data_IF_812558037662
#
_entry.id   IF_812558037662
#
_cell.length_a   1.000
_cell.length_b   1.000
_cell.length_c   1.000
_cell.angle_alpha   90.00
_cell.angle_beta   90.00
_cell.angle_gamma   90.00
#
_symmetry.space_group_name_H-M   'P 1'
#
loop_
_entity.id
_entity.type
_entity.pdbx_description
1 polymer ?
#
# COMPACT_ATOMS: atom_id res chain seq x y z
N UNK A 1 -10.82 57.82 -53.54
CA UNK A 1 -11.01 56.33 -53.89
C UNK A 1 -10.02 55.77 -53.04
N UNK A 2 -10.44 54.76 -52.94
CA UNK A 2 -10.32 54.21 -51.25
C UNK A 2 -8.88 53.30 -51.07
N UNK A 3 -8.36 53.79 -50.75
CA UNK A 3 -6.89 52.68 -50.15
C UNK A 3 -6.83 51.37 -49.87
N UNK A 4 -6.67 50.74 -50.76
CA UNK A 4 -6.89 49.13 -50.37
C UNK A 4 -5.83 48.48 -49.41
N UNK A 5 -7.15 48.23 -48.49
CA UNK A 5 -5.78 47.20 -47.68
C UNK A 5 -5.23 45.86 -48.35
N UNK A 6 -4.29 46.13 -47.90
CA UNK A 6 -3.38 44.97 -48.34
C UNK A 6 -3.66 43.93 -47.37
N UNK A 7 -4.19 42.69 -47.51
CA UNK A 7 -4.49 41.26 -47.07
C UNK A 7 -3.47 41.37 -46.34
N UNK A 8 -2.82 41.01 -44.83
CA UNK A 8 -2.08 40.39 -44.37
C UNK A 8 -2.26 39.02 -44.78
N UNK A 9 -0.84 38.81 -44.75
CA UNK A 9 -0.93 36.78 -44.63
C UNK A 9 -1.40 36.22 -44.28
N UNK A 10 -2.14 35.50 -43.64
CA UNK A 10 -2.67 34.57 -42.29
C UNK A 10 -1.35 34.33 -41.83
N UNK A 11 -1.21 34.10 -40.38
CA UNK A 11 0.09 33.51 -39.82
C UNK A 11 0.38 32.39 -39.92
N UNK A 12 1.83 31.91 -40.73
CA UNK A 12 1.93 31.05 -40.80
C UNK A 12 1.82 29.35 -39.87
N UNK A 13 0.78 28.68 -40.04
CA UNK A 13 0.61 27.38 -38.67
C UNK A 13 1.82 26.86 -38.18
N UNK A 14 1.75 26.79 -36.74
CA UNK A 14 3.13 26.68 -35.93
C UNK A 14 3.57 25.39 -36.67
N UNK A 15 4.73 25.14 -37.50
CA UNK A 15 5.26 23.68 -37.25
C UNK A 15 5.54 23.10 -36.39
N UNK A 16 5.01 21.85 -36.63
CA UNK A 16 4.94 21.06 -35.62
C UNK A 16 6.05 20.00 -35.93
N UNK A 17 6.94 20.21 -35.48
CA UNK A 17 7.74 18.90 -35.23
C UNK A 17 7.74 17.49 -34.91
N UNK A 18 8.12 16.68 -35.38
CA UNK A 18 7.63 15.46 -34.97
C UNK A 18 9.12 14.44 -33.96
N UNK A 19 9.34 14.13 -33.07
CA UNK A 19 10.16 13.68 -32.33
C UNK A 19 10.07 12.62 -31.75
N UNK A 20 10.99 11.20 -31.72
CA UNK A 20 11.15 10.53 -31.30
C UNK A 20 11.15 10.36 -29.16
N UNK A 21 10.98 9.55 -28.69
CA UNK A 21 10.96 10.17 -27.11
C UNK A 21 12.68 9.99 -26.49
N UNK A 22 13.41 9.29 -27.34
CA UNK A 22 15.20 8.67 -27.63
C UNK A 22 15.87 9.62 -27.67
N UNK A 23 15.58 10.23 -28.88
CA UNK A 23 15.97 11.66 -29.54
C UNK A 23 15.76 13.01 -28.49
N UNK A 24 14.88 13.05 -27.96
CA UNK A 24 14.08 14.21 -27.20
C UNK A 24 15.96 14.83 -26.33
N UNK A 25 16.53 13.47 -25.97
CA UNK A 25 17.78 13.61 -25.05
C UNK A 25 18.61 14.66 -25.42
N UNK A 26 18.89 14.19 -26.62
CA UNK A 26 20.17 14.90 -27.57
C UNK A 26 19.55 16.25 -28.41
N UNK A 27 18.52 16.74 -28.33
CA UNK A 27 17.93 18.12 -28.46
C UNK A 27 17.84 18.72 -27.54
N UNK A 28 17.35 17.79 -26.70
CA UNK A 28 17.21 19.30 -24.83
C UNK A 28 19.22 19.54 -24.93
N UNK A 29 19.79 18.45 -24.63
CA UNK A 29 21.44 18.65 -24.73
C UNK A 29 21.81 19.40 -25.33
N UNK A 30 21.49 19.47 -26.81
CA UNK A 30 22.36 20.46 -27.70
C UNK A 30 21.98 21.74 -27.29
N UNK A 31 20.52 22.19 -27.24
CA UNK A 31 20.00 23.57 -26.94
C UNK A 31 20.29 24.14 -25.83
N UNK A 32 20.22 23.37 -25.11
CA UNK A 32 20.75 23.64 -23.33
C UNK A 32 22.46 23.96 -23.69
N UNK A 33 23.42 23.41 -24.38
CA UNK A 33 24.68 23.47 -24.74
C UNK A 33 24.83 25.07 -25.10
N UNK A 34 23.94 25.17 -26.67
CA UNK A 34 24.17 26.52 -27.18
C UNK A 34 23.61 27.75 -26.52
N UNK A 35 22.76 27.55 -25.52
CA UNK A 35 22.13 28.85 -25.20
C UNK A 35 22.55 29.06 -23.20
N UNK A 36 23.82 28.15 -23.15
CA UNK A 36 24.69 27.92 -21.87
C UNK A 36 25.94 28.99 -22.70
N UNK A 37 26.45 28.93 -23.88
CA UNK A 37 27.79 29.62 -24.73
C UNK A 37 27.58 30.59 -24.36
N UNK A 38 26.05 30.91 -24.93
CA UNK A 38 25.40 32.07 -25.09
C UNK A 38 25.34 33.50 -24.36
N UNK A 39 24.91 32.38 -22.66
CA UNK A 39 24.18 33.46 -21.61
C UNK A 39 25.82 33.79 -21.22
N UNK A 40 26.56 32.89 -21.46
CA UNK A 40 27.67 33.10 -20.73
C UNK A 40 28.29 34.01 -21.52
N UNK A 41 28.73 34.00 -23.04
CA UNK A 41 29.38 34.85 -23.58
C UNK A 41 28.92 36.19 -23.40
N UNK A 42 27.45 36.54 -23.24
CA UNK A 42 26.53 37.31 -22.65
C UNK A 42 27.00 38.16 -21.43
N UNK A 43 27.13 36.98 -20.64
CA UNK A 43 27.38 37.85 -19.15
C UNK A 43 28.64 38.25 -19.24
N UNK A 44 29.82 37.22 -20.06
CA UNK A 44 31.46 38.34 -20.27
C UNK A 44 31.39 39.78 -20.87
N UNK A 45 30.59 40.12 -21.63
CA UNK A 45 30.39 41.26 -22.40
C UNK A 45 29.83 42.34 -21.20
N UNK A 46 28.77 41.68 -20.49
CA UNK A 46 28.13 42.62 -19.40
C UNK A 46 29.17 42.73 -18.83
N UNK A 47 29.77 42.06 -18.04
CA UNK A 47 31.14 42.24 -17.20
C UNK A 47 32.21 42.93 -17.95
N UNK A 48 32.60 42.98 -18.67
CA UNK A 48 33.57 43.84 -19.74
C UNK A 48 32.77 45.86 -19.53
N UNK A 49 31.86 45.42 -19.74
CA UNK A 49 31.05 47.06 -19.99
C UNK A 49 31.14 47.29 -18.37
N UNK A 50 30.36 46.63 -17.41
CA UNK A 50 30.37 47.14 -16.06
C UNK A 50 31.73 47.13 -16.08
N UNK A 51 33.06 47.20 -16.08
CA UNK A 51 34.56 47.19 -15.56
C UNK A 51 34.82 48.57 -16.31
N UNK A 52 34.31 48.81 -17.06
CA UNK A 52 34.77 50.29 -17.83
C UNK A 52 33.65 51.33 -17.34
N UNK A 53 32.60 50.88 -17.19
CA UNK A 53 32.28 52.30 -16.21
C UNK A 53 32.71 52.27 -14.74
N UNK A 54 33.47 51.04 -14.42
CA UNK A 54 33.63 51.39 -12.85
C UNK A 54 35.47 52.15 -13.13
N UNK A 55 36.02 51.84 -14.13
CA UNK A 55 37.23 52.04 -14.08
C UNK A 55 37.08 54.03 -14.48
N UNK A 56 35.64 54.44 -14.98
CA UNK A 56 35.62 55.72 -15.37
C UNK A 56 34.67 56.04 -13.56
N UNK A 57 34.12 55.54 -12.96
CA UNK A 57 34.06 55.89 -11.29
C UNK A 57 35.44 55.99 -10.86
N UNK A 58 36.61 55.57 -10.99
CA UNK A 58 37.70 55.50 -10.25
C UNK A 58 38.24 56.75 -10.71
N UNK A 59 38.00 57.09 -12.24
CA UNK A 59 38.62 58.51 -12.32
C UNK A 59 37.78 59.80 -12.05
N UNK A 60 36.59 59.55 -11.73
CA UNK A 60 35.62 60.44 -10.90
C UNK A 60 36.12 60.75 -9.77
N UNK A 61 36.47 59.50 -9.19
CA UNK A 61 37.27 59.48 -7.23
C UNK A 61 38.54 60.28 -7.40
N UNK A 62 39.88 60.43 -8.78
CA UNK A 62 40.85 61.18 -8.47
C UNK A 62 40.68 62.02 -9.08
N UNK A 63 39.59 63.02 -9.40
CA UNK A 63 39.36 64.05 -10.22
C UNK A 63 38.36 64.72 -9.19
N UNK A 64 37.62 63.81 -7.94
CA UNK A 64 37.45 64.76 -7.01
C UNK A 64 38.18 64.76 -5.52
N UNK A 65 39.38 63.58 -5.87
CA UNK A 65 40.36 63.60 -4.60
C UNK A 65 41.12 64.93 -5.16
N UNK A 66 41.53 65.47 -6.51
CA UNK A 66 42.16 66.46 -6.66
C UNK A 66 41.68 68.07 -6.80
N UNK A 67 40.10 68.33 -7.14
CA UNK A 67 39.69 69.08 -6.90
C UNK A 67 39.80 69.92 -5.31
N UNK A 68 40.50 70.74 -5.12
CA UNK A 68 40.70 71.62 -4.73
C UNK A 68 39.61 72.38 -4.41
N UNK A 69 38.47 73.12 -3.34
CA UNK A 69 37.55 73.48 -3.00
C UNK A 69 37.61 75.12 -3.81
N UNK A 70 38.05 75.32 -5.07
CA UNK A 70 39.02 76.41 -5.80
C UNK A 70 38.08 77.59 -5.24
N UNK A 71 36.64 77.56 -5.32
CA UNK A 71 35.78 78.73 -5.05
C UNK A 71 35.98 78.90 -3.40
N UNK A 72 36.80 79.07 -2.59
CA UNK A 72 36.66 79.92 -1.26
C UNK A 72 35.87 80.87 -0.56
N UNK A 73 35.21 81.73 -1.88
CA UNK A 73 34.24 82.43 -1.89
C UNK A 73 33.31 82.25 -1.65
N UNK A 74 32.61 81.06 -2.18
CA UNK A 74 31.37 80.63 -1.92
C UNK A 74 30.53 79.43 -1.13
N UNK A 75 31.35 79.02 -0.77
CA UNK A 75 30.87 78.27 0.32
C UNK A 75 31.01 78.69 2.22
N UNK A 76 29.28 78.24 2.58
CA UNK A 76 29.11 79.09 3.09
C UNK A 76 30.11 78.49 4.37
N UNK A 77 30.94 78.69 5.63
CA UNK A 77 31.91 78.57 7.11
C UNK A 77 31.52 77.99 7.66
N UNK A 78 30.23 77.71 7.42
CA UNK A 78 29.37 76.87 8.89
C UNK A 78 28.90 75.32 8.16
N UNK A 79 28.93 75.35 7.08
CA UNK A 79 29.06 74.36 6.11
C UNK A 79 30.27 73.33 5.60
N UNK A 80 31.38 73.81 5.47
CA UNK A 80 32.57 73.89 5.27
C UNK A 80 32.67 72.44 6.12
N UNK A 81 32.91 72.05 7.19
CA UNK A 81 33.29 71.01 7.53
C UNK A 81 32.43 69.57 7.44
N UNK A 82 31.21 70.51 6.90
CA UNK A 82 30.26 68.96 6.51
C UNK A 82 30.81 68.20 5.21
N UNK A 83 30.74 69.54 4.24
CA UNK A 83 31.46 69.58 3.07
C UNK A 83 32.52 68.77 3.04
N UNK A 84 33.45 68.99 3.51
CA UNK A 84 35.19 68.02 3.83
C UNK A 84 34.46 66.99 4.22
N UNK A 85 33.87 66.16 5.11
CA UNK A 85 33.38 65.15 5.49
C UNK A 85 33.00 64.30 4.72
N UNK A 86 31.83 64.80 4.02
CA UNK A 86 30.97 64.43 3.26
C UNK A 86 31.71 63.98 1.77
N UNK A 87 32.53 64.80 1.02
CA UNK A 87 33.92 64.42 0.32
C UNK A 87 34.70 62.86 0.49
N UNK A 88 35.37 63.16 1.58
CA UNK A 88 36.25 61.96 1.98
C UNK A 88 35.46 60.60 2.36
N UNK A 89 34.02 60.85 2.96
CA UNK A 89 33.36 59.33 2.80
C UNK A 89 32.97 58.92 1.55
N UNK A 90 32.77 59.84 -0.05
CA UNK A 90 32.43 59.27 -1.11
C UNK A 90 33.17 58.93 -1.39
N UNK A 91 34.52 59.38 -1.55
CA UNK A 91 36.01 58.67 -1.45
C UNK A 91 36.36 57.54 -1.01
N UNK A 92 36.27 57.54 0.02
CA UNK A 92 36.20 56.01 0.43
C UNK A 92 35.00 54.99 0.20
N UNK A 93 34.11 55.47 -0.05
CA UNK A 93 33.26 54.65 -0.49
C UNK A 93 33.67 53.85 -2.23
N UNK A 94 34.02 54.94 -2.79
CA UNK A 94 34.49 54.61 -4.20
C UNK A 94 35.37 53.81 -4.03
N UNK A 95 36.96 54.04 -3.58
CA UNK A 95 38.00 53.32 -2.94
C UNK A 95 37.85 52.09 -2.94
N UNK A 96 36.88 51.25 -1.79
CA UNK A 96 36.72 50.40 -1.30
C UNK A 96 35.57 49.69 -2.25
N UNK A 97 34.76 50.04 -3.45
CA UNK A 97 33.65 49.53 -4.05
C UNK A 97 33.74 50.04 -5.60
N UNK A 98 34.79 50.80 -6.33
CA UNK A 98 34.45 50.28 -7.18
C UNK A 98 35.81 49.76 -7.98
N UNK A 99 35.49 48.36 -7.67
CA UNK A 99 37.08 47.93 -8.26
C UNK A 99 36.21 46.47 -8.56
N UNK A 100 37.06 46.56 -10.01
CA UNK A 100 37.00 45.72 -10.94
C UNK A 100 35.98 44.27 -10.54
N UNK A 101 35.43 43.69 -11.56
CA UNK A 101 34.80 42.16 -11.13
C UNK A 101 35.40 41.26 -12.07
N UNK A 102 35.91 39.96 -11.68
CA UNK A 102 36.32 38.87 -12.20
C UNK A 102 35.52 38.74 -13.53
N UNK A 103 36.44 38.45 -14.62
CA UNK A 103 35.79 38.12 -16.15
C UNK A 103 34.92 36.79 -15.79
N UNK A 104 33.70 36.49 -16.80
CA UNK A 104 32.77 35.30 -16.63
C UNK A 104 33.06 34.88 -17.64
N UNK A 105 33.27 33.13 -16.79
CA UNK A 105 33.67 32.29 -18.09
C UNK A 105 32.68 31.01 -17.41
N UNK A 106 32.38 31.22 -16.24
CA UNK A 106 30.89 29.81 -16.26
C UNK A 106 29.47 30.30 -15.36
N UNK A 107 28.62 29.88 -15.30
CA UNK A 107 27.39 30.24 -14.51
C UNK A 107 27.77 30.58 -12.64
N UNK A 108 28.87 29.88 -12.30
CA UNK A 108 29.58 30.23 -10.91
C UNK A 108 29.75 31.83 -10.90
N UNK A 109 30.75 32.65 -11.93
CA UNK A 109 31.09 33.46 -12.15
C UNK A 109 30.10 34.60 -11.98
N UNK A 110 28.43 33.89 -13.45
CA UNK A 110 27.71 35.05 -13.24
C UNK A 110 27.14 35.31 -11.84
N UNK A 111 26.65 34.16 -10.93
CA UNK A 111 25.96 34.22 -9.83
C UNK A 111 26.86 35.39 -8.66
N UNK A 112 28.69 34.70 -8.66
CA UNK A 112 29.18 35.59 -7.73
C UNK A 112 29.41 37.41 -8.17
N UNK A 113 29.34 37.44 -9.18
CA UNK A 113 29.47 38.76 -9.79
C UNK A 113 28.45 40.14 -10.09
N UNK A 114 27.13 39.05 -9.96
CA UNK A 114 25.86 39.52 -9.61
C UNK A 114 25.80 40.36 -8.44
N UNK A 115 26.43 39.31 -7.62
CA UNK A 115 25.79 39.48 -6.00
C UNK A 115 27.36 40.78 -5.32
N UNK A 116 28.24 40.90 -6.04
CA UNK A 116 28.97 41.54 -5.76
C UNK A 116 28.66 42.86 -6.39
N UNK A 117 27.96 43.07 -7.61
CA UNK A 117 27.99 44.03 -7.76
C UNK A 117 26.65 44.88 -7.16
N UNK A 118 25.39 44.10 -6.56
CA UNK A 118 24.32 44.28 -5.78
C UNK A 118 24.89 45.10 -4.15
N UNK A 119 26.26 44.22 -3.97
CA UNK A 119 26.31 44.38 -2.34
C UNK A 119 27.35 46.24 -2.90
N UNK A 120 28.07 46.26 -4.15
CA UNK A 120 28.82 47.23 -4.29
C UNK A 120 28.00 48.26 -4.65
N UNK A 121 26.98 48.52 -5.35
CA UNK A 121 25.99 49.49 -5.63
C UNK A 121 25.09 49.94 -4.38
N UNK A 122 25.02 48.79 -3.55
CA UNK A 122 24.13 49.34 -2.41
C UNK A 122 24.18 50.25 -1.61
N UNK A 123 26.38 50.24 -1.23
CA UNK A 123 27.10 50.81 -0.43
C UNK A 123 27.42 52.00 -0.92
N UNK A 124 27.65 52.35 -2.30
CA UNK A 124 27.76 53.74 -2.87
C UNK A 124 26.63 54.52 -2.88
N UNK A 125 25.52 53.55 -3.34
CA UNK A 125 24.05 54.59 -3.50
C UNK A 125 24.02 54.76 -2.12
N UNK A 126 23.90 54.13 -0.77
CA UNK A 126 23.54 54.41 0.77
C UNK A 126 24.54 55.54 0.89
N UNK A 127 25.37 56.31 0.55
CA UNK A 127 26.91 56.75 0.35
C UNK A 127 26.19 58.24 0.19
N UNK A 128 25.54 58.58 -1.59
CA UNK A 128 25.61 59.04 -2.36
C UNK A 128 24.47 59.65 -1.42
N UNK A 129 22.90 59.01 -1.06
CA UNK A 129 21.90 59.53 -0.72
C UNK A 129 22.00 60.02 0.26
N UNK A 130 23.15 59.71 1.47
CA UNK A 130 23.32 60.10 2.67
C UNK A 130 23.84 61.52 2.37
N UNK A 131 24.77 61.61 1.57
CA UNK A 131 25.87 63.12 1.28
C UNK A 131 25.53 63.74 0.46
N UNK A 132 23.71 63.60 -0.23
CA UNK A 132 23.30 64.34 -1.82
C UNK A 132 23.56 65.91 -1.87
N UNK A 133 23.17 66.21 -0.84
CA UNK A 133 23.07 67.69 -0.49
C UNK A 133 24.60 67.94 -0.48
N UNK A 134 25.30 67.81 0.09
CA UNK A 134 26.75 67.85 0.59
C UNK A 134 27.64 67.99 -1.27
N UNK A 135 27.03 66.33 -1.45
CA UNK A 135 27.44 66.20 -3.42
C UNK A 135 27.32 67.26 -4.04
N UNK A 136 25.84 68.45 -4.27
CA UNK A 136 25.71 69.13 -4.67
C UNK A 136 26.54 70.43 -4.68
N UNK A 137 26.98 70.46 -3.59
CA UNK A 137 27.57 72.03 -2.86
C UNK A 137 29.46 72.16 -3.15
N UNK A 138 29.34 70.65 -3.36
CA UNK A 138 31.06 70.85 -3.94
C UNK A 138 31.67 70.58 -5.44
N UNK A 139 30.10 69.82 -6.04
CA UNK A 139 30.93 68.60 -7.15
C UNK A 139 29.36 67.98 -8.13
N UNK A 140 28.80 69.06 -8.25
CA UNK A 140 28.22 69.35 -9.18
C UNK A 140 27.87 68.55 -10.50
N UNK A 141 29.04 69.07 -10.85
CA UNK A 141 29.57 68.18 -12.40
C UNK A 141 29.59 66.85 -12.33
N UNK A 142 29.96 66.43 -11.25
CA UNK A 142 30.17 65.20 -10.95
C UNK A 142 29.31 64.36 -10.38
N UNK A 143 28.53 65.07 -9.64
CA UNK A 143 27.02 64.20 -9.32
C UNK A 143 26.21 63.37 -10.33
N UNK A 144 25.84 64.30 -11.55
CA UNK A 144 25.42 64.02 -12.87
C UNK A 144 25.84 62.85 -13.45
N UNK A 145 27.19 62.80 -13.68
CA UNK A 145 27.85 61.55 -14.21
C UNK A 145 27.83 60.32 -13.61
N UNK A 146 28.07 60.40 -12.28
CA UNK A 146 28.18 59.59 -10.83
C UNK A 146 26.81 58.44 -10.67
N UNK A 147 25.70 59.37 -10.96
CA UNK A 147 24.22 58.93 -11.18
C UNK A 147 24.28 58.32 -12.17
N UNK A 148 24.97 58.94 -13.28
CA UNK A 148 24.55 58.30 -14.69
C UNK A 148 25.21 56.98 -14.87
N UNK A 149 26.73 57.10 -14.32
CA UNK A 149 27.31 55.67 -14.33
C UNK A 149 26.84 54.85 -13.55
N UNK A 150 26.50 54.86 -12.16
CA UNK A 150 25.81 53.80 -11.35
C UNK A 150 24.45 53.17 -11.35
N UNK A 151 23.37 54.12 -12.51
CA UNK A 151 22.08 53.78 -12.93
C UNK A 151 22.86 52.64 -14.39
N UNK A 152 23.51 53.07 -15.10
CA UNK A 152 24.29 51.96 -16.37
C UNK A 152 24.74 50.61 -15.97
N UNK A 153 25.44 50.84 -14.60
CA UNK A 153 26.10 49.56 -13.93
C UNK A 153 24.48 48.62 -13.25
N UNK A 154 23.89 49.34 -12.48
CA UNK A 154 22.77 48.55 -11.95
C UNK A 154 21.80 48.22 -13.11
N UNK A 155 21.46 48.75 -14.39
CA UNK A 155 20.69 47.87 -15.50
C UNK A 155 21.92 47.36 -15.96
N UNK A 156 22.89 47.14 -16.37
CA UNK A 156 24.09 46.21 -16.72
C UNK A 156 23.90 44.64 -15.64
N UNK A 157 23.52 45.04 -14.08
CA UNK A 157 23.54 44.28 -13.27
C UNK A 157 22.28 43.29 -13.41
N UNK A 158 21.11 44.33 -13.15
CA UNK A 158 19.36 43.47 -14.12
C UNK A 158 19.44 42.59 -14.65
N UNK A 159 20.20 42.95 -16.13
CA UNK A 159 20.45 42.11 -17.11
C UNK A 159 21.15 40.89 -17.46
N UNK A 160 22.33 40.67 -16.02
CA UNK A 160 23.19 39.96 -15.63
C UNK A 160 21.98 38.98 -15.12
N UNK A 161 21.60 39.58 -14.36
CA UNK A 161 20.93 38.98 -13.27
C UNK A 161 19.44 38.02 -13.84
N UNK A 162 19.11 38.57 -14.80
CA UNK A 162 18.44 38.21 -15.89
C UNK A 162 18.61 37.05 -16.55
N UNK A 163 20.20 37.30 -17.48
CA UNK A 163 20.61 36.13 -17.89
C UNK A 163 21.11 34.91 -16.96
N UNK A 164 21.58 34.89 -15.59
CA UNK A 164 21.55 34.15 -14.79
C UNK A 164 20.43 33.11 -14.44
N UNK A 165 19.44 33.97 -13.84
CA UNK A 165 18.20 33.10 -14.37
C UNK A 165 17.74 32.19 -15.49
N UNK A 166 17.65 32.57 -16.34
CA UNK A 166 17.42 32.13 -17.83
C UNK A 166 18.10 30.97 -17.89
N UNK A 167 19.81 31.18 -17.42
CA UNK A 167 20.39 29.76 -17.74
C UNK A 167 20.53 28.99 -16.99
N UNK A 168 20.06 29.54 -15.59
CA UNK A 168 19.17 28.19 -14.39
C UNK A 168 18.36 27.23 -15.15
N UNK A 169 16.96 28.19 -15.40
CA UNK A 169 15.99 27.65 -15.83
C UNK A 169 16.11 26.62 -17.07
N UNK A 170 16.83 27.06 -18.03
CA UNK A 170 17.29 26.12 -19.05
C UNK A 170 17.97 24.62 -18.34
N UNK A 171 18.86 24.97 -17.52
CA UNK A 171 19.37 23.72 -17.07
C UNK A 171 18.40 22.76 -16.61
N UNK A 172 17.32 23.45 -15.45
CA UNK A 172 16.24 22.63 -14.65
C UNK A 172 15.60 21.84 -15.72
N UNK A 173 15.18 22.64 -17.04
CA UNK A 173 14.12 22.19 -17.71
C UNK A 173 14.55 20.69 -18.49
N UNK A 174 16.36 21.09 -19.06
CA UNK A 174 17.43 19.72 -19.13
C UNK A 174 17.14 18.68 -18.35
N UNK A 175 17.10 19.25 -16.83
CA UNK A 175 16.86 18.02 -16.11
C UNK A 175 15.60 17.28 -15.86
N UNK A 176 14.67 18.02 -15.94
CA UNK A 176 12.95 17.98 -15.76
C UNK A 176 13.24 16.47 -17.28
N UNK A 177 13.46 16.86 -18.67
CA UNK A 177 13.66 16.15 -19.59
C UNK A 177 14.71 14.44 -19.74
N UNK A 178 15.71 14.86 -18.97
CA UNK A 178 16.46 13.80 -18.98
C UNK A 178 15.66 12.63 -17.71
N UNK A 179 15.47 13.22 -16.77
CA UNK A 179 14.69 12.52 -15.45
C UNK A 179 13.43 11.81 -16.25
N UNK A 180 12.78 12.76 -16.51
CA UNK A 180 11.23 11.99 -17.21
C UNK A 180 11.37 11.28 -17.88
N UNK A 181 12.20 10.96 -19.22
CA UNK A 181 12.87 10.38 -20.08
C UNK A 181 13.09 8.91 -19.30
N UNK A 182 14.25 8.97 -18.27
CA UNK A 182 14.73 7.88 -17.59
C UNK A 182 13.90 7.39 -16.63
N UNK A 183 12.34 8.20 -16.17
CA UNK A 183 11.45 7.45 -15.36
C UNK A 183 10.23 6.67 -16.27
N UNK A 184 9.98 7.15 -17.56
CA UNK A 184 8.89 6.62 -18.66
C UNK A 184 10.04 5.54 -18.78
N UNK A 185 11.05 5.06 -19.28
CA UNK A 185 11.76 3.56 -19.43
C UNK A 185 12.07 2.66 -18.23
N UNK A 186 11.96 2.98 -16.99
CA UNK A 186 12.25 2.52 -15.59
C UNK A 186 10.85 2.22 -15.44
N UNK A 187 9.53 2.66 -15.83
CA UNK A 187 8.13 2.36 -16.16
C UNK A 187 7.68 1.00 -16.77
N UNK A 188 8.15 1.58 -18.27
CA UNK A 188 8.14 0.23 -19.16
C UNK A 188 8.96 -1.21 -19.10
N UNK A 189 10.40 -0.96 -18.33
CA UNK A 189 11.11 -2.00 -17.65
C UNK A 189 9.85 -2.91 -16.89
N UNK A 190 9.36 -1.93 -15.79
CA UNK A 190 8.81 -3.08 -14.83
C UNK A 190 7.29 -3.36 -15.59
N UNK A 191 6.50 -2.92 -16.61
CA UNK A 191 5.94 -3.18 -17.01
C UNK A 191 5.74 -4.63 -17.77
N UNK A 192 7.07 -4.57 -18.58
CA UNK A 192 7.69 -5.57 -19.16
C UNK A 192 7.84 -6.64 -18.47
N UNK A 193 8.37 -6.82 -16.86
CA UNK A 193 8.81 -7.87 -16.27
C UNK A 193 7.47 -8.32 -15.47
N UNK A 194 6.45 -6.73 -15.52
CA UNK A 194 5.23 -7.91 -14.63
C UNK A 194 4.52 -8.59 -15.77
N UNK A 195 4.66 -8.28 -17.21
CA UNK A 195 4.01 -8.91 -17.78
C UNK A 195 4.72 -10.62 -18.13
N UNK A 196 5.98 -10.86 -17.97
CA UNK A 196 6.55 -11.93 -17.73
C UNK A 196 6.05 -12.62 -16.55
N UNK A 197 5.77 -12.15 -15.13
CA UNK A 197 5.57 -12.59 -14.07
C UNK A 197 4.31 -13.13 -14.07
N UNK A 198 3.52 -12.51 -14.55
CA UNK A 198 1.91 -12.54 -14.94
C UNK A 198 1.59 -13.88 -15.67
N UNK A 199 2.48 -14.15 -17.19
CA UNK A 199 3.12 -15.11 -17.93
C UNK A 199 3.24 -16.66 -16.98
N UNK A 200 4.18 -16.39 -16.33
CA UNK A 200 4.62 -17.27 -15.29
C UNK A 200 3.77 -17.83 -14.67
N UNK A 201 3.03 -17.11 -13.80
CA UNK A 201 1.69 -17.11 -12.83
C UNK A 201 0.58 -17.68 -13.87
N UNK A 202 0.17 -17.57 -14.98
CA UNK A 202 -0.64 -17.95 -14.94
C UNK A 202 -0.56 -19.08 -16.00
N UNK A 203 0.63 -19.97 -16.21
CA UNK A 203 0.87 -20.86 -16.57
C UNK A 203 0.93 -21.76 -15.13
N UNK A 204 1.88 -21.30 -14.04
CA UNK A 204 1.44 -22.25 -12.74
C UNK A 204 -0.21 -22.40 -12.70
N UNK A 205 -0.63 -21.25 -12.76
CA UNK A 205 -2.51 -21.58 -12.56
C UNK A 205 -2.97 -22.60 -13.27
N UNK A 206 -2.85 -22.86 -14.94
CA UNK A 206 -3.32 -24.05 -15.50
C UNK A 206 -2.33 -25.35 -15.03
N UNK A 207 -1.36 -25.26 -14.54
CA UNK A 207 -0.69 -26.74 -13.88
C UNK A 207 -1.61 -27.32 -13.26
N UNK A 208 -1.61 -25.99 -11.91
CA UNK A 208 -3.17 -26.55 -10.85
C UNK A 208 -4.22 -26.68 -11.02
N UNK A 209 -4.94 -26.01 -12.14
CA UNK A 209 -5.84 -26.65 -13.01
C UNK A 209 -6.00 -27.66 -12.95
N UNK A 210 -5.11 -28.08 -14.20
CA UNK A 210 -5.10 -29.69 -14.80
C UNK A 210 -4.67 -30.34 -13.85
N UNK A 211 -4.00 -30.48 -12.44
CA UNK A 211 -4.10 -31.10 -11.31
C UNK A 211 -5.28 -31.25 -10.63
N UNK A 212 -6.54 -30.17 -10.14
CA UNK A 212 -7.23 -30.24 -9.57
C UNK A 212 -7.90 -31.02 -10.47
N UNK A 213 -8.33 -31.10 -12.01
CA UNK A 213 -9.03 -31.52 -12.35
C UNK A 213 -8.80 -33.26 -12.21
N UNK A 214 -7.56 -33.45 -12.35
CA UNK A 214 -7.13 -34.84 -12.40
C UNK A 214 -7.34 -35.80 -11.20
N UNK A 215 -7.32 -35.02 -9.90
CA UNK A 215 -7.90 -35.02 -8.59
C UNK A 215 -9.19 -35.25 -8.19
N UNK A 216 -9.97 -34.70 -8.99
CA UNK A 216 -11.58 -35.11 -9.25
C UNK A 216 -11.84 -35.93 -10.18
N UNK A 217 -11.00 -36.48 -11.22
CA UNK A 217 -11.63 -37.73 -11.76
C UNK A 217 -11.10 -38.94 -10.71
N UNK A 218 -10.18 -38.49 -9.75
CA UNK A 218 -9.49 -39.90 -9.02
C UNK A 218 -10.35 -39.81 -8.04
N UNK A 219 -10.95 -38.88 -7.42
CA UNK A 219 -12.27 -38.86 -6.67
C UNK A 219 -13.39 -39.48 -6.86
N UNK A 220 -13.50 -39.54 -8.17
CA UNK A 220 -14.92 -39.72 -8.96
C UNK A 220 -14.95 -41.46 -9.28
N UNK A 221 -13.69 -41.60 -9.23
CA UNK A 221 -13.47 -43.13 -9.59
C UNK A 221 -13.27 -44.08 -8.37
N UNK A 222 -12.49 -42.92 -7.56
CA UNK A 222 -12.67 -44.08 -6.44
C UNK A 222 -13.81 -44.27 -5.32
N UNK A 223 -14.94 -43.42 -5.62
CA UNK A 223 -16.46 -43.16 -5.68
C UNK A 223 -16.94 -44.85 -5.74
N UNK A 224 -16.38 -44.68 -7.00
CA UNK A 224 -16.91 -46.11 -7.78
C UNK A 224 -16.61 -47.17 -7.46
N UNK A 225 -15.90 -47.41 -6.45
CA UNK A 225 -14.57 -48.63 -6.10
C UNK A 225 -15.39 -49.22 -5.55
N UNK A 226 -15.51 -50.88 -5.23
CA UNK A 226 -16.39 -51.74 -4.53
C UNK A 226 -15.90 -51.02 -3.04
N UNK A 227 -14.88 -51.00 -2.99
CA UNK A 227 -14.06 -50.41 -1.36
C UNK A 227 -14.63 -49.12 -0.81
N UNK A 228 -14.74 -48.62 -1.57
CA UNK A 228 -15.63 -47.19 -1.40
C UNK A 228 -17.29 -47.81 -1.04
N UNK A 229 -17.88 -48.48 -1.60
CA UNK A 229 -19.43 -48.96 -1.46
C UNK A 229 -19.58 -50.07 -0.37
N UNK A 230 -18.41 -50.41 -0.27
CA UNK A 230 -18.14 -51.50 1.37
C UNK A 230 -18.17 -50.57 2.36
N UNK A 231 -17.48 -49.18 2.51
CA UNK A 231 -16.98 -48.54 3.51
C UNK A 231 -18.92 -48.14 3.61
N UNK A 232 -19.71 -47.33 2.66
CA UNK A 232 -20.51 -46.79 2.79
C UNK A 232 -21.93 -47.89 3.23
N UNK A 233 -21.97 -49.04 3.06
CA UNK A 233 -22.60 -49.85 3.39
C UNK A 233 -22.47 -49.96 4.78
N UNK A 234 -21.53 -50.10 5.51
CA UNK A 234 -21.30 -50.37 6.96
C UNK A 234 -21.29 -48.94 7.35
N UNK A 235 -21.53 -47.55 7.01
CA UNK A 235 -22.02 -46.41 7.33
C UNK A 235 -23.60 -46.69 8.06
N UNK A 236 -24.10 -47.43 6.90
CA UNK A 236 -25.80 -47.22 6.85
C UNK A 236 -25.91 -48.26 7.44
N UNK A 237 -25.18 -49.69 7.60
CA UNK A 237 -25.51 -50.13 8.92
C UNK A 237 -25.30 -49.57 10.54
N UNK A 238 -24.53 -49.40 10.96
CA UNK A 238 -23.83 -48.17 12.40
C UNK A 238 -24.97 -47.52 12.31
N UNK A 239 -25.67 -46.58 11.11
CA UNK A 239 -26.81 -45.94 11.31
C UNK A 239 -27.92 -46.81 12.09
N UNK A 240 -28.53 -47.88 11.50
CA UNK A 240 -29.17 -49.15 11.68
C UNK A 240 -29.33 -49.24 12.98
N UNK A 241 -27.89 -49.79 13.58
CA UNK A 241 -28.19 -50.36 14.92
C UNK A 241 -28.10 -49.14 15.79
N UNK A 242 -27.65 -48.05 15.27
CA UNK A 242 -28.08 -46.74 16.63
C UNK A 242 -29.54 -46.66 16.18
N UNK A 243 -30.27 -46.64 15.66
CA UNK A 243 -31.90 -46.80 15.85
C UNK A 243 -32.60 -47.72 16.47
N UNK A 244 -31.74 -49.10 15.80
CA UNK A 244 -32.22 -50.47 16.75
C UNK A 244 -32.12 -50.45 18.14
N UNK A 245 -30.47 -49.87 18.97
CA UNK A 245 -30.65 -49.33 19.96
C UNK A 245 -31.42 -48.44 21.11
N UNK A 246 -31.74 -47.10 20.21
CA UNK A 246 -32.67 -46.23 20.70
C UNK A 246 -34.25 -46.87 20.68
N UNK A 247 -34.74 -47.64 19.63
CA UNK A 247 -35.99 -48.50 19.72
C UNK A 247 -35.96 -49.90 20.65
N UNK A 248 -35.18 -50.11 21.13
CA UNK A 248 -34.54 -50.80 22.37
C UNK A 248 -34.67 -50.30 23.53
N UNK A 249 -33.68 -49.25 23.86
CA UNK A 249 -34.26 -49.04 25.19
C UNK A 249 -35.49 -48.46 25.52
N UNK A 250 -36.05 -47.85 24.22
CA UNK A 250 -37.64 -47.35 24.82
C UNK A 250 -38.25 -48.54 24.94
N UNK A 251 -38.07 -49.69 23.83
CA UNK A 251 -38.84 -51.05 24.86
C UNK A 251 -38.64 -51.32 26.25
N UNK A 252 -37.43 -51.23 26.18
CA UNK A 252 -37.19 -51.82 27.57
C UNK A 252 -37.47 -50.50 28.85
N UNK A 253 -37.40 -49.63 28.90
CA UNK A 253 -38.11 -48.30 29.45
C UNK A 253 -39.50 -48.44 29.42
N UNK A 254 -39.85 -48.39 28.60
CA UNK A 254 -41.64 -48.96 28.33
C UNK A 254 -41.84 -50.07 29.31
N UNK A 255 -41.37 -51.08 29.41
CA UNK A 255 -41.50 -52.41 30.22
C UNK A 255 -41.18 -52.19 31.68
N UNK A 256 -40.28 -51.01 32.05
CA UNK A 256 -39.92 -51.09 33.50
C UNK A 256 -40.59 -49.62 33.95
N UNK A 257 -41.95 -49.09 32.88
CA UNK A 257 -42.20 -47.72 33.76
C UNK A 257 -43.72 -48.37 34.19
N UNK A 258 -44.24 -49.63 33.52
CA UNK A 258 -45.04 -50.58 34.25
C UNK A 258 -44.97 -50.71 35.19
N UNK A 259 -44.05 -51.15 35.82
CA UNK A 259 -43.87 -51.50 37.45
C UNK A 259 -42.89 -50.36 38.24
N UNK A 260 -42.34 -49.44 37.46
CA UNK A 260 -42.22 -48.24 38.25
C UNK A 260 -42.68 -47.62 39.83
N UNK A 261 -43.66 -47.71 39.65
CA UNK A 261 -44.26 -47.81 41.41
C UNK A 261 -44.08 -48.76 42.49
N UNK A 262 -44.24 -50.10 42.15
CA UNK A 262 -43.76 -51.01 43.12
C UNK A 262 -42.37 -50.95 43.41
N UNK A 263 -41.32 -51.23 42.46
CA UNK A 263 -40.41 -50.56 42.42
C UNK A 263 -40.06 -49.69 43.80
N UNK A 264 -40.59 -48.23 43.13
CA UNK A 264 -39.78 -47.22 44.11
C UNK A 264 -40.20 -47.00 45.35
N UNK A 265 -41.39 -48.25 45.47
CA UNK A 265 -41.53 -48.77 47.34
C UNK A 265 -41.43 -49.49 47.60
N UNK A 266 -40.76 -50.31 46.70
CA UNK A 266 -39.73 -51.52 47.56
C UNK A 266 -38.18 -50.90 48.05
N UNK A 267 -37.87 -49.68 47.40
CA UNK A 267 -36.91 -48.79 47.36
C UNK A 267 -36.65 -48.67 49.08
N UNK A 268 -37.90 -48.28 49.47
CA UNK A 268 -38.07 -47.50 50.63
C UNK A 268 -37.99 -48.62 51.84
N UNK A 269 -38.27 -50.19 52.19
CA UNK A 269 -38.26 -51.05 52.62
C UNK A 269 -36.71 -52.19 52.76
N UNK A 270 -36.23 -51.98 51.39
CA UNK A 270 -35.35 -52.34 51.38
C UNK A 270 -34.50 -52.34 51.74
N UNK A 271 -33.49 -53.61 53.25
CA UNK A 271 -32.71 -53.37 53.79
C UNK A 271 -31.16 -53.23 53.32
N UNK A 272 -31.30 -54.26 52.19
CA UNK A 272 -29.90 -54.65 50.89
C UNK A 272 -29.42 -53.10 50.35
N UNK A 273 -28.47 -52.80 50.58
CA UNK A 273 -27.86 -51.57 49.92
C UNK A 273 -27.55 -51.38 48.73
N UNK A 274 -26.91 -52.54 48.20
CA UNK A 274 -26.94 -53.30 46.80
C UNK A 274 -28.02 -53.25 46.67
N UNK A 275 -29.37 -54.19 46.55
CA UNK A 275 -30.52 -53.87 45.77
C UNK A 275 -30.86 -52.44 46.03
N UNK A 276 -31.24 -52.17 46.69
CA UNK A 276 -31.39 -50.49 46.98
C UNK A 276 -30.72 -49.55 45.69
N UNK A 277 -29.59 -49.45 45.63
CA UNK A 277 -28.62 -49.30 44.59
C UNK A 277 -28.85 -49.31 43.13
N UNK A 278 -29.50 -50.69 42.59
CA UNK A 278 -29.58 -51.76 41.84
C UNK A 278 -30.84 -51.05 41.05
N UNK A 279 -31.88 -50.99 42.02
CA UNK A 279 -33.16 -50.58 42.06
C UNK A 279 -33.03 -48.90 41.49
N UNK A 280 -32.85 -48.26 41.93
CA UNK A 280 -32.26 -46.72 41.90
C UNK A 280 -31.90 -46.64 40.31
N UNK A 281 -31.33 -46.95 39.97
CA UNK A 281 -30.40 -47.35 38.74
C UNK A 281 -31.98 -47.91 37.24
N UNK A 282 -32.08 -49.06 37.71
CA UNK A 282 -33.52 -49.54 37.08
C UNK A 282 -34.29 -48.43 36.76
N UNK A 283 -34.96 -47.79 37.73
CA UNK A 283 -35.78 -46.71 37.40
C UNK A 283 -35.16 -45.32 37.04
N UNK A 284 -34.27 -45.21 36.86
CA UNK A 284 -33.68 -43.77 35.69
C UNK A 284 -33.29 -44.58 34.56
N UNK A 285 -32.88 -45.54 34.36
CA UNK A 285 -31.72 -46.48 33.11
C UNK A 285 -32.11 -47.60 33.06
N UNK A 286 -32.89 -48.01 32.86
CA UNK A 286 -33.15 -49.63 32.76
C UNK A 286 -32.60 -49.94 31.82
N UNK A 287 -32.25 -49.29 30.54
CA UNK A 287 -31.49 -49.81 28.96
C UNK A 287 -29.88 -50.59 29.87
N UNK A 288 -29.50 -49.06 30.00
CA UNK A 288 -28.10 -48.81 31.09
C UNK A 288 -27.98 -49.92 32.05
N UNK A 289 -29.31 -50.33 32.68
CA UNK A 289 -28.49 -50.73 33.95
C UNK A 289 -28.77 -52.74 33.29
N UNK A 290 -29.55 -52.77 32.59
CA UNK A 290 -29.84 -54.07 32.64
C UNK A 290 -28.57 -54.93 31.49
N UNK A 291 -27.53 -53.84 30.84
CA UNK A 291 -26.71 -53.81 30.24
C UNK A 291 -25.17 -54.41 31.02
N UNK A 292 -25.75 -53.44 31.94
CA UNK A 292 -24.30 -53.23 33.12
C UNK A 292 -24.36 -54.56 34.07
N UNK A 293 -25.62 -54.81 34.83
CA UNK A 293 -25.83 -55.56 35.53
C UNK A 293 -26.01 -57.05 34.95
N UNK A 294 -25.38 -57.98 36.55
CA UNK A 294 -25.83 -58.96 36.53
C UNK A 294 -27.42 -59.89 35.83
N UNK A 295 -27.69 -60.26 35.30
CA UNK A 295 -29.42 -60.37 35.01
C UNK A 295 -30.12 -61.24 36.13
N UNK A 296 -29.29 -62.27 36.96
CA UNK A 296 -29.79 -63.17 37.96
C UNK A 296 -30.18 -62.14 38.99
N UNK A 297 -29.40 -61.23 39.28
CA UNK A 297 -29.43 -59.66 40.35
C UNK A 297 -30.65 -58.98 39.92
N UNK A 298 -30.73 -58.61 38.47
CA UNK A 298 -31.88 -58.28 38.12
C UNK A 298 -33.06 -58.66 38.43
N UNK A 299 -33.19 -60.45 38.60
CA UNK A 299 -34.65 -61.16 38.56
C UNK A 299 -34.69 -61.65 39.87
N UNK A 300 -33.67 -61.46 40.75
CA UNK A 300 -33.77 -61.48 42.31
C UNK A 300 -34.10 -60.62 43.07
N UNK A 301 -34.21 -59.36 41.95
CA UNK A 301 -34.63 -58.31 43.07
C UNK A 301 -36.50 -57.98 42.53
N UNK A 302 -36.49 -58.39 41.02
CA UNK A 302 -37.88 -58.40 40.79
C UNK A 302 -38.56 -59.61 41.54
N UNK A 303 -37.89 -60.23 41.72
CA UNK A 303 -39.02 -61.63 42.67
C UNK A 303 -38.73 -61.06 44.22
N UNK A 304 -38.29 -60.48 44.56
CA UNK A 304 -38.19 -59.63 45.83
C UNK A 304 -39.38 -58.80 46.32
N UNK A 305 -39.09 -57.73 45.00
CA UNK A 305 -40.69 -57.06 44.71
C UNK A 305 -42.24 -57.51 44.64
N UNK A 306 -42.07 -58.45 43.74
CA UNK A 306 -43.02 -59.33 43.77
C UNK A 306 -43.50 -59.89 45.37
N UNK A 307 -42.76 -60.60 45.92
CA UNK A 307 -42.65 -61.01 46.95
C UNK A 307 -43.60 -59.77 48.01
N UNK A 308 -42.82 -58.97 48.13
CA UNK A 308 -43.26 -57.92 48.83
C UNK A 308 -44.56 -57.25 48.47
N UNK A 309 -44.56 -57.13 47.33
CA UNK A 309 -46.44 -56.82 46.72
C UNK A 309 -47.28 -57.93 46.95
N UNK A 310 -47.08 -58.91 46.87
CA UNK A 310 -47.98 -59.90 47.01
C UNK A 310 -48.24 -60.20 48.84
N UNK A 311 -47.34 -60.02 49.64
CA UNK A 311 -47.36 -59.90 50.97
C UNK A 311 -48.06 -58.78 51.77
N UNK A 312 -48.58 -57.56 50.88
CA UNK A 312 -49.38 -56.32 51.16
C UNK A 312 -48.27 -55.64 52.12
N UNK A 313 -46.74 -55.72 51.62
CA UNK A 313 -45.81 -54.91 52.45
C UNK A 313 -45.41 -53.41 51.35
N UNK A 314 -45.77 -53.84 50.18
CA UNK A 314 -46.18 -52.86 49.00
C UNK A 314 -47.54 -52.09 49.00
N UNK A 315 -47.92 -51.07 49.06
CA UNK A 315 -49.05 -50.25 48.70
C UNK A 315 -49.07 -50.10 47.49
N UNK A 316 -49.76 -51.07 46.23
CA UNK A 316 -49.97 -50.79 44.98
C UNK A 316 -51.69 -50.67 44.43
N UNK A 317 -52.31 -50.07 43.69
CA UNK A 317 -53.25 -49.75 43.64
C UNK A 317 -53.90 -50.95 43.26
N UNK A 318 -53.90 -51.41 42.49
CA UNK A 318 -54.36 -52.66 41.89
C UNK A 318 -53.10 -53.69 41.64
N UNK A 319 -53.25 -55.17 42.58
CA UNK A 319 -52.17 -55.97 43.55
C UNK A 319 -52.26 -56.59 42.08
N UNK A 320 -53.50 -57.47 41.36
CA UNK A 320 -53.41 -58.49 40.53
C UNK A 320 -52.30 -57.84 39.43
N UNK A 321 -53.01 -56.72 38.60
CA UNK A 321 -51.96 -55.98 37.88
C UNK A 321 -50.71 -55.86 37.87
N UNK A 322 -50.17 -55.12 38.86
CA UNK A 322 -48.76 -55.12 39.04
C UNK A 322 -48.31 -56.55 39.68
N UNK A 323 -48.36 -57.41 40.21
CA UNK A 323 -48.02 -59.06 40.06
C UNK A 323 -47.94 -59.33 39.01
N UNK A 324 -48.59 -59.25 37.86
CA UNK A 324 -48.90 -59.67 36.28
C UNK A 324 -47.46 -58.93 35.36
N UNK A 325 -47.72 -57.55 35.95
CA UNK A 325 -46.74 -56.35 35.25
C UNK A 325 -45.17 -57.00 35.65
N UNK A 326 -45.21 -57.49 37.18
CA UNK A 326 -43.55 -57.52 37.50
C UNK A 326 -43.54 -58.66 37.04
N UNK A 327 -44.20 -59.98 36.96
CA UNK A 327 -43.90 -61.34 36.37
C UNK A 327 -43.47 -60.80 34.92
N UNK A 328 -44.18 -60.58 34.35
CA UNK A 328 -43.83 -60.35 32.55
C UNK A 328 -42.30 -59.47 32.04
N UNK A 329 -42.59 -58.39 33.40
CA UNK A 329 -41.10 -57.65 33.46
C UNK A 329 -40.15 -58.95 33.91
N UNK A 330 -40.24 -59.57 34.49
CA UNK A 330 -39.05 -60.81 34.79
C UNK A 330 -39.10 -61.56 34.05
N UNK A 331 -39.65 -62.26 33.47
CA UNK A 331 -39.50 -63.28 32.33
C UNK A 331 -39.12 -62.40 31.02
N UNK A 332 -39.29 -61.64 30.55
CA UNK A 332 -38.89 -60.29 29.96
C UNK A 332 -37.13 -60.28 30.14
N UNK A 333 -36.36 -59.96 30.88
CA UNK A 333 -34.77 -59.83 31.38
C UNK A 333 -34.31 -60.68 30.57
N UNK A 334 -34.74 -61.98 30.39
CA UNK A 334 -33.51 -62.52 29.53
C UNK A 334 -33.54 -62.62 28.32
N UNK A 335 -34.28 -62.05 27.05
CA UNK A 335 -34.42 -61.86 26.07
C UNK A 335 -33.99 -60.05 25.83
N UNK A 336 -34.42 -59.68 26.81
CA UNK A 336 -33.39 -58.01 26.81
C UNK A 336 -32.27 -57.86 27.01
N UNK A 337 -31.39 -58.79 28.17
CA UNK A 337 -30.30 -59.05 27.80
C UNK A 337 -29.66 -59.77 26.28
N UNK A 338 -30.59 -60.82 26.16
CA UNK A 338 -30.55 -61.19 24.62
C UNK A 338 -30.25 -60.21 23.50
N UNK A 339 -31.31 -59.62 23.18
CA UNK A 339 -31.22 -58.52 22.26
C UNK A 339 -29.95 -57.54 22.46
N UNK A 340 -29.97 -57.08 23.87
CA UNK A 340 -28.46 -56.21 24.53
C UNK A 340 -27.38 -56.60 23.69
N UNK A 341 -27.22 -57.82 24.25
CA UNK A 341 -25.66 -58.43 23.90
C UNK A 341 -25.41 -58.72 22.35
N UNK A 342 -26.57 -59.27 21.74
CA UNK A 342 -26.59 -59.39 20.51
C UNK A 342 -26.24 -57.96 19.72
N UNK A 343 -27.36 -56.69 19.90
CA UNK A 343 -26.72 -55.69 19.56
C UNK A 343 -25.31 -54.94 19.29
N UNK A 344 -24.62 -55.10 20.63
CA UNK A 344 -23.33 -54.84 20.72
C UNK A 344 -22.26 -55.06 20.11
N UNK A 345 -22.88 -56.63 20.09
CA UNK A 345 -21.57 -57.70 19.31
C UNK A 345 -21.69 -56.72 17.94
N UNK A 346 -22.68 -56.91 17.42
CA UNK A 346 -22.81 -56.21 16.00
C UNK A 346 -22.54 -54.88 15.66
N UNK A 347 -22.26 -54.14 17.11
CA UNK A 347 -21.87 -52.74 16.58
C UNK A 347 -20.46 -52.97 16.52
N UNK A 348 -19.86 -53.90 18.17
CA UNK A 348 -18.18 -53.76 17.73
C UNK A 348 -17.65 -53.95 16.69
N UNK A 349 -18.72 -55.47 16.22
CA UNK A 349 -17.85 -55.96 15.14
C UNK A 349 -18.05 -55.39 13.60
N UNK A 350 -19.32 -54.35 13.39
CA UNK A 350 -19.27 -53.22 12.41
C UNK A 350 -18.33 -52.10 12.78
N UNK A 351 -17.97 -51.64 14.35
CA UNK A 351 -16.94 -50.51 14.09
C UNK A 351 -15.26 -51.26 13.73
N UNK A 352 -15.06 -52.26 13.78
CA UNK A 352 -13.61 -53.09 13.57
C UNK A 352 -13.80 -52.98 11.86
N UNK A 353 -14.65 -53.46 11.08
CA UNK A 353 -14.79 -53.67 10.22
C UNK A 353 -15.08 -52.35 9.29
N UNK A 354 -15.26 -50.87 9.79
CA UNK A 354 -15.09 -49.82 9.36
C UNK A 354 -13.58 -49.45 9.55
N UNK A 355 -12.75 -49.73 10.41
CA UNK A 355 -11.64 -49.50 10.92
C UNK A 355 -11.02 -49.95 9.30
N UNK A 356 -11.16 -51.17 9.51
CA UNK A 356 -10.65 -52.22 8.09
C UNK A 356 -10.38 -51.22 6.90
N UNK A 357 -11.93 -50.91 6.70
CA UNK A 357 -11.97 -50.46 5.41
C UNK A 357 -12.25 -48.99 5.25
N UNK A 358 -12.44 -48.18 6.59
CA UNK A 358 -12.06 -46.39 5.79
C UNK A 358 -11.37 -46.10 4.97
N UNK A 359 -11.30 -45.37 4.37
CA UNK A 359 -10.92 -44.95 2.62
C UNK A 359 -9.97 -43.72 3.22
N UNK A 360 -8.44 -44.31 3.45
CA UNK A 360 -7.68 -43.35 3.48
C UNK A 360 -7.38 -42.40 2.71
N UNK A 361 -6.98 -42.90 1.37
CA UNK A 361 -7.00 -42.38 -0.05
C UNK A 361 -8.09 -41.11 -0.13
N UNK A 362 -9.38 -41.49 0.46
CA UNK A 362 -10.22 -40.13 0.11
C UNK A 362 -10.14 -39.22 0.62
N UNK A 363 -9.53 -39.13 2.49
CA UNK A 363 -9.42 -38.54 2.93
C UNK A 363 -7.84 -37.68 2.48
N UNK A 364 -6.82 -38.52 2.02
CA UNK A 364 -5.79 -37.76 1.25
C UNK A 364 -6.02 -36.99 0.20
N UNK A 365 -7.25 -37.34 -0.92
CA UNK A 365 -7.61 -36.60 -1.73
C UNK A 365 -8.42 -35.40 -2.11
N UNK A 366 -9.10 -35.73 -0.89
CA UNK A 366 -9.85 -34.20 0.08
C UNK A 366 -8.57 -32.97 0.18
N UNK A 367 -8.06 -33.72 0.91
CA UNK A 367 -7.15 -33.12 1.87
C UNK A 367 -5.94 -32.33 0.26
N UNK A 368 -5.82 -32.92 -0.28
CA UNK A 368 -4.83 -32.26 -2.02
C UNK A 368 -5.60 -31.25 -2.63
N UNK A 369 -7.13 -31.78 -2.84
CA UNK A 369 -7.91 -30.96 -3.34
C UNK A 369 -8.15 -29.64 -3.05
N UNK A 370 -8.22 -29.48 -1.45
CA UNK A 370 -8.25 -28.13 -0.77
C UNK A 370 -6.70 -27.70 -0.64
N UNK A 371 -6.04 -27.76 -0.76
CA UNK A 371 -4.55 -27.35 -0.84
C UNK A 371 -4.37 -26.63 -2.09
N UNK A 372 -4.95 -27.53 -3.17
CA UNK A 372 -4.97 -27.14 -4.95
C UNK A 372 -5.90 -25.80 -4.64
N UNK A 373 -6.92 -25.50 -4.32
CA UNK A 373 -7.50 -24.73 -4.25
C UNK A 373 -7.06 -23.75 -3.63
N UNK A 374 -6.77 -23.59 -2.07
CA UNK A 374 -6.29 -22.38 -1.79
C UNK A 374 -4.93 -21.94 -2.27
N UNK A 375 -3.83 -22.82 -2.66
CA UNK A 375 -2.74 -21.95 -4.14
C UNK A 375 -3.20 -21.42 -5.07
N UNK A 376 -4.35 -21.70 -5.76
CA UNK A 376 -5.26 -21.08 -6.84
C UNK A 376 -5.65 -19.96 -6.80
N UNK A 377 -6.51 -19.27 -5.49
CA UNK A 377 -6.89 -18.58 -5.07
C UNK A 377 -5.81 -17.50 -4.52
N UNK A 378 -4.54 -18.22 -4.31
CA UNK A 378 -3.32 -17.13 -3.84
C UNK A 378 -2.82 -16.73 -5.55
N UNK A 379 -2.46 -17.49 -6.50
CA UNK A 379 -2.07 -17.29 -7.47
C UNK A 379 -2.96 -16.12 -8.26
N UNK A 380 -4.26 -16.60 -8.24
CA UNK A 380 -5.12 -15.42 -8.97
C UNK A 380 -5.61 -14.15 -8.60
N UNK A 381 -4.68 -13.66 -6.70
CA UNK A 381 -4.70 -12.71 -6.49
C UNK A 381 -3.06 -12.11 -6.07
N UNK A 382 -2.56 -13.09 -6.69
CA UNK A 382 -1.16 -12.75 -7.28
C UNK A 382 -1.24 -11.73 -8.69
N UNK A 383 -1.65 -12.40 -9.44
CA UNK A 383 -1.97 -11.77 -10.85
C UNK A 383 -2.86 -10.16 -10.87
N UNK A 384 -3.34 -10.48 -10.32
CA UNK A 384 -4.69 -9.39 -10.08
C UNK A 384 -3.79 -8.33 -9.21
N UNK A 385 -3.30 -8.50 -8.74
CA UNK A 385 -2.37 -7.39 -7.92
C UNK A 385 -1.21 -6.73 -8.95
N UNK A 386 -0.76 -7.46 -9.36
CA UNK A 386 0.48 -7.27 -10.34
C UNK A 386 -0.58 -6.79 -11.74
N UNK A 387 -1.13 -7.17 -12.29
CA UNK A 387 -2.36 -6.26 -13.40
C UNK A 387 -2.79 -4.74 -12.72
N UNK A 388 -3.28 -4.79 -11.48
CA UNK A 388 -3.55 -3.68 -11.28
C UNK A 388 -2.37 -2.74 -10.43
N UNK A 389 -1.52 -2.72 -10.31
CA UNK A 389 -0.09 -2.08 -10.50
C UNK A 389 0.45 -1.68 -12.03
N UNK A 390 0.32 -2.74 -12.76
CA UNK A 390 0.59 -2.20 -14.18
C UNK A 390 -0.13 -1.75 -14.74
N UNK A 391 -1.39 -1.79 -14.93
CA UNK A 391 -2.62 -0.59 -15.42
C UNK A 391 -2.36 0.54 -14.50
N UNK A 392 -1.94 1.02 -13.17
CA UNK A 392 -1.75 2.32 -13.04
C UNK A 392 -0.31 2.39 -12.96
N UNK A 393 0.83 1.93 -13.12
CA UNK A 393 2.21 2.51 -14.27
C UNK A 393 1.88 2.74 -15.35
N UNK A 394 1.04 2.25 -15.92
CA UNK A 394 0.63 2.61 -17.68
C UNK A 394 -0.09 3.95 -17.41
N UNK A 395 -1.37 4.21 -16.71
CA UNK A 395 -1.78 5.64 -16.82
C UNK A 395 -0.92 6.90 -16.44
N UNK A 396 0.44 6.08 -15.76
CA UNK A 396 1.27 7.35 -15.23
C UNK A 396 1.93 7.76 -16.43
N UNK A 397 2.58 6.87 -17.59
CA UNK A 397 3.39 7.39 -18.51
C UNK A 397 2.90 8.70 -19.56
N UNK A 398 1.73 9.05 -19.48
CA UNK A 398 1.44 9.76 -20.76
C UNK A 398 1.51 11.14 -19.87
N UNK A 399 1.59 11.19 -18.36
CA UNK A 399 1.36 12.48 -17.47
C UNK A 399 2.98 12.37 -17.21
N UNK A 400 4.12 11.98 -17.39
CA UNK A 400 5.32 11.95 -17.69
C UNK A 400 5.86 12.30 -19.07
N UNK A 401 5.06 11.89 -19.82
CA UNK A 401 5.36 12.18 -21.63
C UNK A 401 4.99 13.83 -21.53
N UNK A 402 3.79 13.95 -20.93
CA UNK A 402 3.11 15.46 -20.73
C UNK A 402 3.80 16.42 -20.59
N UNK A 403 5.02 15.84 -18.75
CA UNK A 403 5.75 16.93 -18.32
C UNK A 403 7.07 17.37 -19.23
N UNK A 404 7.68 16.14 -19.76
CA UNK A 404 8.66 15.63 -20.81
C UNK A 404 8.41 17.00 -22.13
N UNK A 405 7.42 17.00 -22.81
CA UNK A 405 6.68 17.51 -23.37
C UNK A 405 6.64 19.47 -23.25
N UNK A 406 6.20 19.36 -22.18
CA UNK A 406 5.97 21.34 -21.67
C UNK A 406 7.33 21.85 -21.51
N UNK A 407 8.32 20.63 -20.86
CA UNK A 407 9.80 21.09 -20.73
C UNK A 407 10.51 21.36 -22.06
N UNK A 408 10.75 20.28 -23.14
CA UNK A 408 10.67 20.77 -24.42
C UNK A 408 10.65 22.16 -25.24
N UNK A 409 9.01 22.10 -25.17
CA UNK A 409 8.53 23.39 -25.59
C UNK A 409 9.07 24.50 -25.33
N UNK A 410 9.88 24.83 -24.04
CA UNK A 410 10.11 25.45 -23.38
C UNK A 410 11.71 25.76 -23.42
N UNK A 411 12.45 24.78 -23.31
CA UNK A 411 13.95 25.03 -24.06
C UNK A 411 13.90 25.28 -25.00
N UNK A 412 13.30 24.48 -26.15
CA UNK A 412 13.81 24.74 -27.63
C UNK A 412 12.95 26.03 -28.05
N UNK A 413 12.00 26.64 -27.38
CA UNK A 413 10.84 27.26 -28.23
C UNK A 413 10.00 26.89 -29.24
N UNK A 414 10.17 25.66 -29.57
CA UNK A 414 9.22 25.19 -30.99
C UNK A 414 8.70 23.91 -30.29
N UNK A 415 7.60 23.91 -30.67
CA UNK A 415 6.29 22.82 -30.96
C UNK A 415 6.62 21.39 -31.06
N UNK A 416 6.46 20.25 -30.43
CA UNK A 416 6.73 18.76 -30.50
C UNK A 416 5.56 18.16 -30.60
N UNK A 417 5.49 16.60 -31.99
CA UNK A 417 5.07 15.77 -31.77
C UNK A 417 5.36 14.53 -31.14
N UNK A 418 5.54 14.69 -29.58
CA UNK A 418 6.14 13.52 -29.15
C UNK A 418 5.48 11.66 -29.74
N UNK A 419 6.28 11.13 -30.35
CA UNK A 419 6.16 9.85 -31.07
C UNK A 419 6.65 8.91 -29.53
N UNK A 420 5.79 8.28 -29.00
CA UNK A 420 5.97 7.06 -27.60
C UNK A 420 6.04 5.83 -28.44
#
# INVERSE_FOLDING_TARGET
>A
MIFGWGRKKPPEEPQITIIRLDEIVDVAEKTRHIRAERTITKAGNLAHKTNTLIRELVQIRKDIEMDDLEEEEEIDPRIRPLVIKGKKMLIEALKKNAVEIEPIHDYKGMVQANKDLEHRLKRVGNILGKQSRVVHVFAEEYAARLKQILEEIEDNRKELLSTTTWHQNDNELAETITGGIKNVHSMEMLINDNGKSVSESEQESNDISSKMAQTEAEIADFKKSAEYNRWLNLCDLMERHKRDRVALKMEISTQFTKISRPLGRYSRISADKEQTALLERLLDDAYDTIRLADSGSVIELLEGVRRATSSGSISVKDVSKALEAIMQTQEAIGRFVDKINNLEAEVQKTTVDMEDVKPAKMDLLKKDMYNLKETQELIQKKISNIKNTTTKTEESIPKEIKKIHEALEKITGMRYEIKY
#
